data_IF_255359990837
#
_entry.id   IF_255359990837
#
_cell.length_a   1.000
_cell.length_b   1.000
_cell.length_c   1.000
_cell.angle_alpha   90.00
_cell.angle_beta   90.00
_cell.angle_gamma   90.00
#
_symmetry.space_group_name_H-M   'P 1'
#
loop_
_entity.id
_entity.type
_entity.pdbx_description
1 polymer ?
#
# COMPACT_ATOMS: atom_id res chain seq x y z
N UNK A 1 10.59 -11.35 2.75
CA UNK A 1 9.64 -11.04 1.98
C UNK A 1 9.38 -12.50 2.64
N UNK A 2 7.60 -12.60 3.10
CA UNK A 2 6.63 -13.57 3.25
C UNK A 2 6.35 -13.96 2.31
N UNK A 3 6.98 -15.30 1.80
CA UNK A 3 6.83 -16.47 1.04
C UNK A 3 5.19 -17.07 0.40
N UNK A 4 4.81 -17.12 2.02
CA UNK A 4 2.57 -17.36 1.86
C UNK A 4 2.06 -16.22 1.99
N UNK A 5 1.01 -16.24 1.57
CA UNK A 5 -0.07 -15.35 1.31
C UNK A 5 -1.22 -15.63 2.42
N UNK A 6 -1.59 -14.79 3.33
CA UNK A 6 -2.80 -15.33 4.30
C UNK A 6 -3.94 -15.90 4.16
N UNK A 7 -4.67 -16.76 4.44
CA UNK A 7 -6.14 -16.84 3.67
C UNK A 7 -7.19 -17.61 5.27
N UNK A 8 -8.19 -17.84 4.91
CA UNK A 8 -9.19 -18.29 5.85
C UNK A 8 -8.39 -19.32 7.05
N UNK A 9 -8.95 -18.98 8.23
CA UNK A 9 -8.21 -19.95 9.17
C UNK A 9 -7.16 -19.44 9.23
N UNK A 10 -6.51 -18.52 8.93
CA UNK A 10 -4.90 -18.32 9.46
C UNK A 10 -5.08 -17.53 10.54
N UNK A 11 -4.63 -17.54 11.84
CA UNK A 11 -4.42 -16.36 12.71
C UNK A 11 -3.78 -14.98 11.83
N UNK A 12 -4.44 -13.68 13.16
CA UNK A 12 -4.02 -12.57 12.71
C UNK A 12 -2.21 -12.70 12.85
N UNK A 13 -1.69 -11.64 12.20
CA UNK A 13 -0.04 -11.94 12.90
C UNK A 13 -0.08 -10.32 13.69
N UNK A 14 1.07 -11.25 14.81
CA UNK A 14 0.93 -9.83 15.89
C UNK A 14 1.82 -8.74 15.23
N UNK A 15 0.84 -7.74 15.89
CA UNK A 15 1.82 -6.33 15.04
C UNK A 15 2.94 -5.89 15.78
N UNK A 16 3.83 -5.83 15.67
CA UNK A 16 4.95 -5.20 15.63
C UNK A 16 5.38 -3.76 15.88
N UNK A 17 4.83 -3.16 17.11
CA UNK A 17 4.91 -1.58 17.85
C UNK A 17 6.29 -0.66 16.87
N UNK A 18 5.55 0.22 16.35
CA UNK A 18 6.37 1.13 15.84
C UNK A 18 7.03 0.79 14.40
N UNK A 19 6.56 -0.80 13.58
CA UNK A 19 7.06 -1.26 12.46
C UNK A 19 6.28 -1.10 11.69
N UNK A 20 6.50 -0.38 10.61
CA UNK A 20 5.52 -0.44 9.33
C UNK A 20 5.16 -1.38 8.46
N UNK A 21 3.79 -2.00 8.76
CA UNK A 21 3.73 -2.84 7.68
C UNK A 21 2.83 -2.74 6.54
N UNK A 22 3.37 -3.27 5.53
CA UNK A 22 1.86 -3.56 4.52
C UNK A 22 1.41 -4.63 4.05
N UNK A 23 0.00 -4.29 4.02
CA UNK A 23 -1.31 -5.44 3.74
C UNK A 23 -0.78 -5.44 1.80
N UNK A 24 -0.38 -6.39 1.23
CA UNK A 24 -0.54 -6.48 0.11
C UNK A 24 -0.94 -7.81 -0.65
N UNK A 25 -0.69 -7.78 -1.90
CA UNK A 25 -1.39 -9.22 -2.23
C UNK A 25 -0.39 -8.84 -3.60
N UNK A 26 0.65 -10.08 -3.99
CA UNK A 26 2.04 -10.53 -4.66
C UNK A 26 1.89 -9.95 -6.18
N UNK A 27 0.60 -10.36 -6.65
CA UNK A 27 0.07 -10.05 -8.03
C UNK A 27 -0.65 -8.65 -8.28
N UNK A 28 -0.58 -7.63 -7.06
CA UNK A 28 -1.09 -6.59 -7.08
C UNK A 28 -0.39 -5.28 -7.47
N UNK A 29 -0.67 -5.01 -9.01
CA UNK A 29 -0.15 -3.50 -9.38
C UNK A 29 0.10 -2.43 -8.14
N UNK A 30 -1.26 -2.40 -7.62
CA UNK A 30 -1.50 -0.89 -6.79
C UNK A 30 -0.59 -1.28 -5.38
N UNK A 31 -0.57 -2.62 -5.39
CA UNK A 31 0.42 -3.02 -3.87
C UNK A 31 1.99 -2.98 -4.29
N UNK A 32 2.06 -3.07 -6.04
CA UNK A 32 3.50 -2.96 -6.18
C UNK A 32 4.00 -1.62 -6.37
N UNK A 33 3.15 -0.98 -6.44
CA UNK A 33 3.24 0.58 -6.44
C UNK A 33 4.56 1.60 -5.01
N UNK A 34 3.14 0.85 -3.91
CA UNK A 34 3.60 1.22 -2.59
C UNK A 34 5.06 0.61 -2.22
N UNK A 35 5.22 -1.25 -3.04
CA UNK A 35 6.75 -1.97 -2.38
C UNK A 35 7.52 -0.80 -2.91
N UNK A 36 7.53 -0.83 -4.41
CA UNK A 36 8.80 -0.17 -4.71
C UNK A 36 8.82 1.12 -4.32
N UNK A 37 8.02 2.01 -3.87
CA UNK A 37 8.24 3.57 -2.89
C UNK A 37 8.72 3.64 -1.85
N UNK A 38 8.81 2.08 -1.06
CA UNK A 38 9.37 1.30 0.35
C UNK A 38 10.66 1.41 -0.34
N UNK A 39 11.02 0.49 -1.17
CA UNK A 39 12.31 0.14 -1.49
C UNK A 39 13.08 0.82 -2.02
N UNK A 40 12.49 1.92 -2.73
CA UNK A 40 13.46 3.21 -3.38
C UNK A 40 13.41 4.06 -2.23
N UNK A 41 13.05 4.44 -1.26
CA UNK A 41 13.69 4.91 0.21
C UNK A 41 14.22 4.50 0.95
N UNK A 42 14.51 3.19 0.90
CA UNK A 42 14.87 2.10 1.89
C UNK A 42 14.77 2.09 3.18
N UNK A 43 13.19 2.34 3.30
CA UNK A 43 12.41 2.21 4.44
C UNK A 43 12.10 0.84 5.00
N UNK A 44 12.42 0.52 6.15
CA UNK A 44 12.13 -0.85 7.03
C UNK A 44 11.05 -0.86 6.95
N UNK A 45 10.39 -2.30 6.58
CA UNK A 45 8.78 -2.93 6.79
C UNK A 45 8.29 -4.30 6.79
N UNK A 46 7.49 -4.57 7.18
CA UNK A 46 6.92 -6.10 6.70
C UNK A 46 5.87 -6.38 5.56
N UNK A 47 5.85 -7.05 5.17
CA UNK A 47 4.92 -7.54 3.69
C UNK A 47 4.00 -8.59 4.38
N UNK A 48 2.35 -8.39 4.96
CA UNK A 48 2.05 -9.33 4.68
C UNK A 48 0.67 -9.46 3.56
N UNK A 49 1.04 -10.68 2.88
CA UNK A 49 0.60 -11.09 1.96
C UNK A 49 -1.39 -11.58 2.27
N UNK A 50 -2.02 -11.36 1.52
CA UNK A 50 -3.43 -11.73 1.50
C UNK A 50 -3.35 -12.30 0.06
N UNK A 51 -4.17 -13.34 0.54
CA UNK A 51 -5.31 -14.47 -0.62
C UNK A 51 -6.45 -13.52 -0.99
N UNK A 52 -6.29 -12.96 -1.84
CA UNK A 52 -7.76 -12.04 -2.16
C UNK A 52 -8.86 -12.96 -2.59
N UNK A 53 -9.07 -14.21 -2.83
CA UNK A 53 -9.89 -14.77 -3.21
C UNK A 53 -10.71 -15.94 -2.30
N UNK A 54 -9.77 -15.90 -0.97
CA UNK A 54 -9.49 -16.71 0.54
C UNK A 54 -9.24 -16.04 1.57
N UNK A 55 -9.52 -14.67 1.96
CA UNK A 55 -9.34 -13.73 2.76
C UNK A 55 -9.45 -14.32 4.04
N UNK A 56 -8.39 -14.17 4.86
CA UNK A 56 -8.57 -14.09 6.50
C UNK A 56 -9.46 -13.19 7.26
N UNK A 57 -10.31 -13.84 8.20
CA UNK A 57 -11.69 -13.16 9.20
C UNK A 57 -11.05 -12.16 9.34
N UNK A 58 -9.90 -12.07 9.81
CA UNK A 58 -9.31 -10.66 10.58
C UNK A 58 -9.01 -9.76 9.61
N UNK A 59 -8.94 -10.04 8.03
CA UNK A 59 -8.79 -8.69 7.07
C UNK A 59 -9.67 -7.61 7.01
N UNK A 60 -11.01 -7.97 7.56
CA UNK A 60 -12.12 -6.78 7.35
C UNK A 60 -11.80 -5.73 8.43
N UNK A 61 -10.59 -6.24 9.74
CA UNK A 61 -10.63 -5.27 10.58
C UNK A 61 -9.74 -4.11 10.04
N UNK A 62 -8.52 -4.94 9.48
CA UNK A 62 -7.44 -4.24 8.55
C UNK A 62 -7.19 -3.44 7.41
N UNK A 63 -8.44 -4.38 6.63
CA UNK A 63 -8.75 -3.45 5.27
C UNK A 63 -10.04 -3.06 5.45
N UNK A 64 -10.23 -1.58 5.58
CA UNK A 64 -11.73 -1.19 5.75
C UNK A 64 -12.30 -0.79 4.21
N UNK A 65 -11.55 -1.05 2.94
CA UNK A 65 -11.57 -0.98 1.72
C UNK A 65 -12.27 -2.39 1.41
N UNK A 66 -11.64 -3.24 1.78
CA UNK A 66 -11.82 -4.46 1.42
C UNK A 66 -10.70 -5.24 0.28
N UNK A 67 -9.46 -3.55 0.28
CA UNK A 67 -9.20 -3.86 -1.00
C UNK A 67 -7.48 -3.61 -0.44
N UNK A 68 -6.41 -4.14 -1.21
CA UNK A 68 -4.66 -3.62 -0.98
C UNK A 68 -4.14 -2.85 -2.08
N UNK A 69 -3.19 -2.16 -1.27
CA UNK A 69 -2.62 -2.17 -0.33
C UNK A 69 -3.36 -1.04 0.70
N UNK A 70 -3.12 -1.54 2.02
CA UNK A 70 -3.06 -0.46 3.42
C UNK A 70 -1.98 -0.62 4.24
N UNK A 71 -1.28 0.55 4.37
CA UNK A 71 -0.19 0.66 5.06
C UNK A 71 -0.81 0.79 6.62
N UNK A 72 0.02 0.01 7.51
CA UNK A 72 -0.87 0.06 8.89
C UNK A 72 0.97 0.21 9.61
N UNK A 73 0.72 1.17 10.66
CA UNK A 73 1.85 1.36 11.55
C UNK A 73 1.24 1.61 13.03
N UNK A 74 0.95 0.99 14.06
CA UNK A 74 0.55 1.64 15.29
C UNK A 74 -0.79 1.84 14.92
N UNK A 75 -1.51 2.83 15.66
CA UNK A 75 -2.87 3.23 15.45
C UNK A 75 -3.49 4.01 14.17
N UNK A 76 -2.16 4.02 13.00
CA UNK A 76 -2.53 4.93 11.69
C UNK A 76 -2.96 3.48 10.70
N UNK A 77 -3.77 3.75 10.06
CA UNK A 77 -4.10 2.83 8.33
C UNK A 77 -4.58 3.59 7.31
N UNK A 78 -3.30 3.70 6.95
CA UNK A 78 -3.46 4.43 5.59
C UNK A 78 -4.28 3.23 4.22
N UNK A 79 -5.41 3.62 3.32
CA UNK A 79 -5.76 2.77 2.18
C UNK A 79 -5.53 3.21 1.12
N UNK A 80 -5.54 2.83 -0.33
CA UNK A 80 -5.04 3.57 -1.56
C UNK A 80 -3.74 3.86 -1.65
N UNK A 81 -3.26 3.13 -2.63
CA UNK A 81 -1.78 3.48 -3.33
C UNK A 81 -1.23 4.51 -3.46
N UNK A 82 -2.67 5.45 -3.88
CA UNK A 82 -1.54 7.02 -4.36
C UNK A 82 -1.65 7.57 -2.95
N UNK A 83 -2.59 7.78 -1.95
CA UNK A 83 -2.75 8.44 -0.62
C UNK A 83 -1.41 7.75 0.10
N UNK A 84 -1.30 6.73 0.18
CA UNK A 84 0.02 5.71 0.89
C UNK A 84 0.80 6.59 0.21
N UNK A 85 1.54 6.69 -1.13
CA UNK A 85 2.33 7.04 -1.78
C UNK A 85 2.97 8.18 -1.24
N UNK A 86 1.59 9.63 -1.35
CA UNK A 86 1.59 10.89 -1.03
C UNK A 86 2.49 11.14 0.52
N UNK A 87 1.34 10.10 1.58
CA UNK A 87 2.26 10.05 2.89
C UNK A 87 4.00 9.37 2.78
N UNK A 88 3.81 8.35 2.44
CA UNK A 88 5.60 8.11 2.37
C UNK A 88 6.32 9.01 1.33
N UNK A 89 6.12 10.04 0.74
CA UNK A 89 7.11 11.27 0.37
C UNK A 89 6.88 12.25 1.11
N UNK A 90 5.84 12.94 2.03
CA UNK A 90 5.56 13.18 3.08
C UNK A 90 6.67 13.35 3.63
N UNK A 91 6.66 12.12 4.74
CA UNK A 91 7.01 11.56 5.93
C UNK A 91 8.49 11.70 5.80
N UNK A 92 9.48 10.97 4.57
CA UNK A 92 10.38 10.45 4.30
C UNK A 92 10.52 11.33 3.33
N UNK A 93 11.49 12.55 3.32
CA UNK A 93 11.50 13.63 2.26
C UNK A 93 13.01 12.83 1.46
N UNK A 94 13.81 12.12 2.01
CA UNK A 94 14.89 11.18 1.09
C UNK A 94 15.04 10.17 1.01
N UNK A 95 15.23 9.72 -0.29
CA UNK A 95 15.42 10.41 -1.07
C UNK A 95 14.26 11.00 -2.01
N UNK A 96 13.85 12.08 -2.51
CA UNK A 96 12.58 12.40 -2.68
C UNK A 96 12.49 11.71 -4.33
N UNK A 97 11.27 11.44 -4.87
CA UNK A 97 10.96 10.53 -5.33
C UNK A 97 10.14 11.82 -6.47
N UNK A 98 9.36 12.74 -5.97
CA UNK A 98 8.38 12.91 -6.63
C UNK A 98 8.86 14.78 -7.44
N UNK A 99 9.22 15.69 -8.46
CA UNK A 99 9.31 16.29 -8.47
C UNK A 99 8.88 17.53 -8.18
N UNK A 100 9.25 18.83 -7.51
CA UNK A 100 9.15 19.97 -6.88
C UNK A 100 8.51 20.67 -7.50
N UNK A 101 8.41 20.96 -8.46
CA UNK A 101 7.87 21.74 -9.87
C UNK A 101 6.33 21.47 -9.42
N UNK A 102 5.37 22.01 -9.33
CA UNK A 102 3.81 21.96 -8.60
C UNK A 102 3.47 21.32 -10.67
N UNK A 103 3.67 21.69 -11.51
CA UNK A 103 3.24 21.65 -13.13
C UNK A 103 3.35 20.01 -13.19
N UNK A 104 5.00 19.79 -12.70
CA UNK A 104 5.55 18.61 -13.06
C UNK A 104 4.81 17.65 -12.18
N UNK A 105 4.52 18.03 -10.89
CA UNK A 105 4.03 16.95 -10.45
C UNK A 105 2.58 16.49 -11.00
N UNK A 106 1.83 17.88 -11.05
CA UNK A 106 0.15 17.56 -11.91
C UNK A 106 0.28 16.49 -13.00
N UNK A 107 1.51 16.89 -14.15
CA UNK A 107 1.72 15.79 -15.03
C UNK A 107 1.86 14.56 -14.84
N UNK A 108 2.53 14.04 -13.67
CA UNK A 108 3.38 12.22 -13.32
C UNK A 108 1.90 11.93 -12.46
N UNK A 109 0.66 12.87 -11.68
CA UNK A 109 -0.60 12.25 -11.23
C UNK A 109 -1.53 11.43 -12.61
N UNK A 110 -1.53 13.08 -13.61
CA UNK A 110 -2.40 12.69 -14.39
C UNK A 110 -2.17 11.62 -15.38
N UNK A 111 -0.41 11.37 -15.59
CA UNK A 111 -0.09 10.15 -16.51
C UNK A 111 -1.02 9.20 -15.54
N UNK A 112 -0.24 9.22 -14.00
CA UNK A 112 -0.95 7.78 -13.55
C UNK A 112 -2.45 7.54 -13.91
N UNK A 113 -3.42 8.57 -13.52
CA UNK A 113 -4.79 8.35 -13.85
C UNK A 113 -5.16 7.95 -15.08
N UNK A 114 -4.46 8.53 -16.11
CA UNK A 114 -4.85 8.00 -17.53
C UNK A 114 -4.41 6.47 -17.70
N UNK A 115 -3.26 6.27 -17.11
CA UNK A 115 -2.80 4.68 -17.06
C UNK A 115 -3.75 3.42 -16.51
N UNK A 116 -4.15 3.98 -15.18
CA UNK A 116 -5.45 3.05 -14.98
C UNK A 116 -6.74 2.55 -15.12
N UNK A 117 -7.38 1.40 -15.28
CA UNK A 117 -7.99 0.89 -16.38
C UNK A 117 -9.12 1.74 -15.36
N UNK A 118 -10.42 2.39 -16.28
CA UNK A 118 -11.70 2.63 -15.69
C UNK A 118 -12.43 2.10 -14.57
N UNK A 119 -12.39 0.65 -14.62
CA UNK A 119 -12.80 -0.03 -13.48
C UNK A 119 -12.01 -0.19 -12.31
N UNK A 120 -10.92 0.91 -12.01
CA UNK A 120 -10.16 0.88 -10.70
C UNK A 120 -10.40 2.04 -10.26
N UNK A 121 -10.76 3.31 -10.84
CA UNK A 121 -11.20 4.30 -10.28
C UNK A 121 -12.47 3.93 -9.55
N UNK A 122 -12.16 4.42 -7.85
CA UNK A 122 -13.34 4.04 -6.56
C UNK A 122 -14.31 5.04 -7.29
N UNK A 123 -15.44 4.43 -8.07
CA UNK A 123 -16.79 4.98 -8.11
C UNK A 123 -17.73 5.29 -7.16
N UNK A 124 -17.37 6.74 -6.80
CA UNK A 124 -18.29 7.57 -5.92
C UNK A 124 -19.60 6.95 -5.71
#
# INVERSE_FOLDING_TARGET
>A
MTARAYQTGMAFPSLTPGKLRLYSNRFCPFAQRVLLMLAAKKIDHEVINININKRPEWSTKVLPARTVPVLHQDNMVISGSMAIAEYLEEVYASPRLLPSDPYRKALDRSFLDLSLPVSCTVDF
#
